data_IF_677032459040
#
_entry.id   IF_677032459040
#
_cell.length_a   1.000
_cell.length_b   1.000
_cell.length_c   1.000
_cell.angle_alpha   90.00
_cell.angle_beta   90.00
_cell.angle_gamma   90.00
#
_symmetry.space_group_name_H-M   'P 1'
#
loop_
_entity.id
_entity.type
_entity.pdbx_description
1 polymer ?
#
# COMPACT_ATOMS: atom_id res chain seq x y z
N UNK A 1 23.69 3.77 19.74
CA UNK A 1 23.03 2.04 19.20
C UNK A 1 22.56 2.03 17.80
N UNK A 2 22.47 1.29 17.19
CA UNK A 2 22.29 0.98 16.49
C UNK A 2 20.55 1.25 16.47
N UNK A 3 20.04 1.63 15.06
CA UNK A 3 18.86 2.04 14.71
C UNK A 3 18.41 0.61 13.81
N UNK A 4 17.08 0.00 14.15
CA UNK A 4 16.54 -0.71 13.79
C UNK A 4 17.05 -0.76 12.17
N UNK A 5 17.22 0.20 11.59
CA UNK A 5 17.37 -0.22 10.30
C UNK A 5 19.01 -1.03 9.86
N UNK A 6 19.33 -0.18 10.86
CA UNK A 6 20.95 -0.93 10.61
C UNK A 6 21.08 -2.39 11.02
N UNK A 7 20.27 -2.82 12.50
CA UNK A 7 20.67 -4.03 12.59
C UNK A 7 19.83 -4.91 11.88
N UNK A 8 19.01 -5.14 11.07
CA UNK A 8 18.71 -5.53 10.00
C UNK A 8 19.43 -5.71 8.88
N UNK A 9 19.38 -3.95 8.19
CA UNK A 9 20.43 -4.15 6.92
C UNK A 9 22.22 -4.52 6.84
N UNK A 10 22.87 -4.42 8.00
CA UNK A 10 24.18 -5.29 8.47
C UNK A 10 23.75 -6.52 8.33
N UNK A 11 22.90 -7.15 8.98
CA UNK A 11 22.84 -8.69 8.97
C UNK A 11 22.56 -8.84 7.52
N UNK A 12 22.22 -8.48 6.73
CA UNK A 12 22.37 -9.11 5.39
C UNK A 12 23.60 -8.56 4.31
N UNK A 13 24.27 -7.44 5.08
CA UNK A 13 25.27 -7.19 4.03
C UNK A 13 26.46 -8.55 3.67
N UNK A 14 26.41 -9.18 2.44
CA UNK A 14 27.58 -10.29 2.46
C UNK A 14 28.99 -9.23 1.83
N UNK A 15 28.94 -8.61 1.42
CA UNK A 15 29.97 -7.50 1.05
C UNK A 15 29.40 -6.21 1.00
N UNK A 16 30.99 -5.29 1.48
CA UNK A 16 30.69 -3.77 0.99
C UNK A 16 32.03 -3.61 0.16
N UNK A 17 31.39 -3.27 -0.73
CA UNK A 17 32.68 -2.93 -2.10
C UNK A 17 33.38 -1.25 -1.53
N UNK A 18 34.24 -1.11 -2.30
CA UNK A 18 35.41 0.15 -2.12
C UNK A 18 34.80 1.64 -2.20
N UNK A 19 33.76 1.59 -3.52
CA UNK A 19 32.68 2.47 -3.90
C UNK A 19 31.62 2.93 -2.55
N UNK A 20 31.63 1.88 -1.43
CA UNK A 20 30.77 2.08 -0.84
C UNK A 20 29.03 1.44 -0.74
N UNK A 21 28.94 0.96 -2.22
CA UNK A 21 27.83 -0.07 -2.84
C UNK A 21 28.17 -1.64 -1.92
N UNK A 22 26.73 -1.57 -1.21
CA UNK A 22 26.65 -3.17 -0.19
C UNK A 22 26.11 -4.00 -1.45
N UNK A 23 26.64 -5.22 -1.30
CA UNK A 23 25.90 -6.39 -2.00
C UNK A 23 24.92 -6.67 -0.79
N UNK A 24 23.74 -6.99 -0.88
CA UNK A 24 22.92 -6.98 0.19
C UNK A 24 22.34 -8.72 -0.37
N UNK A 25 22.24 -9.20 0.84
CA UNK A 25 21.32 -10.39 0.40
C UNK A 25 19.67 -10.29 0.92
N UNK A 26 18.81 -11.34 0.19
CA UNK A 26 17.35 -10.77 -0.08
C UNK A 26 16.73 -11.98 0.67
N UNK A 27 15.83 -11.97 1.47
CA UNK A 27 15.12 -13.05 2.41
C UNK A 27 14.17 -13.38 1.31
N UNK A 28 13.31 -12.33 1.08
CA UNK A 28 12.00 -12.72 0.04
C UNK A 28 12.31 -12.04 -1.28
N UNK A 29 11.92 -12.37 -2.47
CA UNK A 29 11.72 -11.69 -3.70
C UNK A 29 10.00 -12.35 -4.03
N UNK A 30 9.19 -11.53 -4.23
CA UNK A 30 8.27 -11.00 -4.83
C UNK A 30 8.07 -10.99 -6.23
N UNK A 31 7.47 -11.76 -7.26
CA UNK A 31 6.98 -11.26 -8.88
C UNK A 31 5.68 -11.34 -9.47
N UNK A 32 4.68 -10.17 -9.85
CA UNK A 32 4.19 -10.05 -10.33
C UNK A 32 4.28 -10.11 -11.58
N UNK A 33 2.89 -10.28 -12.80
CA UNK A 33 3.38 -10.15 -14.09
C UNK A 33 3.71 -9.24 -14.87
N UNK A 34 3.59 -7.80 -14.50
CA UNK A 34 4.52 -6.57 -14.89
C UNK A 34 5.64 -6.86 -15.01
N UNK A 35 6.28 -6.72 -14.01
CA UNK A 35 7.97 -6.11 -13.53
C UNK A 35 8.46 -7.48 -13.80
N UNK A 36 8.14 -8.59 -14.06
CA UNK A 36 8.95 -9.96 -13.89
C UNK A 36 9.23 -10.89 -15.69
N UNK A 37 8.67 -10.88 -16.10
CA UNK A 37 8.99 -11.14 -17.60
C UNK A 37 10.53 -11.02 -18.00
N UNK A 38 10.60 -10.02 -17.99
CA UNK A 38 12.25 -9.86 -18.79
C UNK A 38 13.36 -10.69 -18.00
N UNK A 39 12.70 -9.89 -16.13
CA UNK A 39 13.63 -11.08 -15.74
C UNK A 39 14.02 -12.47 -15.85
N UNK A 40 12.86 -13.05 -16.31
CA UNK A 40 12.85 -14.86 -16.25
C UNK A 40 13.74 -14.87 -17.26
N UNK A 41 13.55 -14.08 -18.89
CA UNK A 41 14.21 -14.04 -19.86
C UNK A 41 15.67 -13.99 -19.66
N UNK A 42 16.16 -13.48 -18.99
CA UNK A 42 17.34 -12.65 -19.00
C UNK A 42 17.86 -14.03 -18.34
N UNK A 43 17.06 -14.90 -17.30
CA UNK A 43 18.36 -15.99 -17.23
C UNK A 43 17.84 -17.14 -18.11
N UNK A 44 17.09 -17.00 -18.93
CA UNK A 44 16.69 -18.04 -20.12
C UNK A 44 18.14 -17.95 -20.93
N UNK A 45 18.43 -16.48 -21.35
CA UNK A 45 19.54 -16.10 -22.48
C UNK A 45 21.04 -16.71 -21.80
N UNK A 46 20.97 -16.70 -20.13
CA UNK A 46 22.18 -16.75 -19.72
C UNK A 46 22.66 -17.90 -19.55
N UNK A 47 21.21 -19.05 -19.28
CA UNK A 47 21.27 -20.54 -18.72
C UNK A 47 21.37 -20.65 -17.37
N UNK A 48 20.98 -19.59 -16.66
CA UNK A 48 20.83 -19.46 -15.23
C UNK A 48 19.90 -20.35 -14.64
N UNK A 49 20.08 -20.76 -13.67
CA UNK A 49 18.75 -21.02 -12.75
C UNK A 49 17.97 -19.91 -11.58
N UNK A 50 17.08 -20.27 -11.41
CA UNK A 50 17.09 -19.94 -9.41
C UNK A 50 17.46 -19.81 -8.35
N UNK A 51 18.26 -19.08 -7.95
CA UNK A 51 19.43 -19.84 -7.12
C UNK A 51 18.68 -20.55 -5.91
N UNK A 52 17.45 -20.12 -4.71
CA UNK A 52 17.10 -20.27 -3.91
C UNK A 52 15.32 -19.85 -4.41
N UNK A 53 14.94 -21.02 -4.73
CA UNK A 53 13.02 -21.27 -5.63
C UNK A 53 11.73 -20.95 -4.51
N UNK A 54 12.31 -21.75 -3.28
CA UNK A 54 11.63 -21.57 -1.84
C UNK A 54 11.84 -20.08 -1.23
N UNK A 55 12.41 -19.06 -1.29
CA UNK A 55 12.21 -17.74 -1.01
C UNK A 55 11.78 -17.12 -2.48
N UNK A 56 11.17 -17.45 -3.25
CA UNK A 56 10.34 -16.57 -4.24
C UNK A 56 8.99 -16.74 -4.22
N UNK A 57 8.19 -16.09 -4.77
CA UNK A 57 6.72 -16.24 -4.68
C UNK A 57 6.06 -15.38 -5.83
N UNK A 58 5.24 -16.18 -6.56
CA UNK A 58 4.70 -15.52 -7.60
C UNK A 58 3.27 -14.98 -7.51
N UNK A 59 2.59 -14.20 -8.15
CA UNK A 59 1.10 -14.34 -7.64
C UNK A 59 0.49 -13.06 -8.76
N UNK A 60 -0.18 -12.91 -9.75
CA UNK A 60 -0.51 -12.00 -10.57
C UNK A 60 -1.56 -11.32 -9.81
N UNK A 61 -1.54 -9.64 -9.91
CA UNK A 61 -2.60 -9.09 -9.25
C UNK A 61 -2.71 -7.58 -10.33
N UNK A 62 -1.95 -7.13 -10.99
CA UNK A 62 -2.03 -5.84 -11.77
C UNK A 62 -2.94 -6.02 -12.97
N UNK A 63 -3.06 -7.03 -13.77
CA UNK A 63 -3.68 -7.29 -14.85
C UNK A 63 -5.08 -8.47 -14.83
N UNK A 64 -5.54 -8.82 -13.33
CA UNK A 64 -6.56 -9.74 -12.98
C UNK A 64 -7.38 -8.96 -13.27
N UNK A 65 -8.52 -9.37 -13.87
CA UNK A 65 -9.91 -8.82 -14.02
C UNK A 65 -10.89 -8.91 -12.19
N UNK A 66 -10.96 -8.10 -11.94
CA UNK A 66 -12.34 -8.14 -10.55
C UNK A 66 -13.95 -8.42 -10.96
N UNK A 67 -14.10 -9.01 -12.05
CA UNK A 67 -15.17 -9.73 -12.90
C UNK A 67 -14.54 -11.45 -13.36
N UNK A 68 -15.48 -11.91 -13.27
CA UNK A 68 -15.50 -13.46 -14.46
C UNK A 68 -14.06 -14.17 -14.51
N UNK A 69 -13.11 -13.90 -12.76
CA UNK A 69 -12.11 -14.70 -13.19
C UNK A 69 -11.62 -15.81 -13.23
N UNK A 70 -12.98 -16.53 -13.51
CA UNK A 70 -12.97 -18.27 -13.78
C UNK A 70 -13.31 -18.53 -15.61
N UNK A 71 -13.15 -17.37 -16.04
CA UNK A 71 -13.26 -16.88 -17.90
C UNK A 71 -11.36 -16.58 -18.14
N UNK A 72 -11.66 -17.16 -19.18
CA UNK A 72 -10.20 -16.40 -20.14
C UNK A 72 -10.08 -14.30 -20.13
N UNK A 73 -8.99 -14.52 -19.69
CA UNK A 73 -9.14 -12.87 -19.88
C UNK A 73 -9.20 -12.32 -21.14
N UNK A 74 -10.09 -11.32 -21.04
CA UNK A 74 -10.68 -10.50 -22.27
C UNK A 74 -9.41 -10.11 -22.82
N UNK A 75 -8.46 -8.94 -22.70
CA UNK A 75 -7.50 -8.39 -23.43
C UNK A 75 -6.35 -9.31 -23.12
N UNK A 76 -5.99 -9.33 -24.90
CA UNK A 76 -4.60 -10.33 -25.11
C UNK A 76 -3.59 -9.76 -24.08
N UNK A 77 -3.12 -8.48 -23.85
CA UNK A 77 -1.90 -8.00 -23.43
C UNK A 77 -1.77 -8.65 -22.06
N UNK A 78 -3.04 -8.24 -21.32
CA UNK A 78 -2.76 -8.64 -20.22
C UNK A 78 -3.10 -10.42 -19.55
N UNK A 79 -3.81 -10.95 -20.47
CA UNK A 79 -3.50 -12.79 -20.75
C UNK A 79 -2.27 -13.16 -20.67
N UNK A 80 -1.59 -12.36 -21.71
CA UNK A 80 -0.18 -13.18 -22.09
C UNK A 80 0.88 -13.08 -21.24
N UNK A 81 0.89 -11.44 -20.09
CA UNK A 81 1.61 -11.08 -19.13
C UNK A 81 0.82 -12.23 -18.05
N UNK A 82 0.07 -12.22 -17.85
CA UNK A 82 -0.62 -13.14 -17.00
C UNK A 82 0.03 -14.67 -17.06
N UNK A 83 -0.10 -15.28 -18.02
CA UNK A 83 -0.10 -16.42 -18.50
C UNK A 83 1.47 -16.44 -18.47
N UNK A 84 2.21 -15.56 -18.74
CA UNK A 84 3.95 -15.40 -18.91
C UNK A 84 4.67 -16.15 -17.14
N UNK A 85 3.87 -15.06 -16.48
CA UNK A 85 4.25 -15.39 -15.15
C UNK A 85 4.21 -16.85 -14.51
N UNK A 86 2.78 -17.33 -14.44
CA UNK A 86 2.55 -18.76 -14.27
C UNK A 86 3.18 -19.34 -15.14
N UNK A 87 3.56 -19.82 -16.18
CA UNK A 87 5.09 -19.88 -17.35
C UNK A 87 6.04 -20.16 -16.74
N UNK A 88 6.73 -18.85 -16.15
CA UNK A 88 7.96 -18.68 -15.56
C UNK A 88 8.11 -19.26 -14.67
N UNK A 89 6.98 -19.33 -13.41
CA UNK A 89 6.81 -20.32 -11.93
C UNK A 89 7.09 -21.26 -12.15
N UNK A 90 6.48 -22.10 -13.33
CA UNK A 90 6.56 -23.79 -13.55
C UNK A 90 8.02 -23.68 -14.13
N UNK A 91 8.35 -22.94 -15.02
CA UNK A 91 9.73 -23.72 -15.51
C UNK A 91 10.91 -23.37 -14.54
N UNK A 92 10.61 -22.32 -13.56
CA UNK A 92 11.60 -22.05 -12.84
C UNK A 92 11.13 -22.56 -10.80
N UNK A 93 10.43 -24.17 -11.56
CA UNK A 93 10.35 -24.43 -10.04
C UNK A 93 9.43 -23.56 -8.77
N UNK A 94 8.59 -22.63 -8.73
CA UNK A 94 8.74 -21.47 -7.72
C UNK A 94 7.30 -21.70 -7.34
N UNK A 95 7.00 -21.09 -6.18
CA UNK A 95 5.37 -21.05 -5.58
C UNK A 95 4.65 -20.04 -6.65
N UNK A 96 3.42 -20.51 -7.20
CA UNK A 96 2.45 -19.63 -7.58
C UNK A 96 1.18 -19.26 -7.19
N UNK A 97 0.47 -18.19 -6.83
CA UNK A 97 -0.47 -18.04 -6.43
C UNK A 97 -1.18 -17.31 -7.30
N UNK A 98 -1.78 -18.74 -8.32
CA UNK A 98 -2.39 -18.26 -9.74
C UNK A 98 -4.05 -17.34 -9.18
N UNK A 99 -4.37 -16.88 -10.23
CA UNK A 99 -6.04 -15.83 -10.14
C UNK A 99 -6.92 -16.70 -9.82
N UNK A 100 -6.78 -18.20 -10.23
CA UNK A 100 -7.91 -19.53 -9.69
C UNK A 100 -7.64 -20.09 -8.29
N UNK A 101 -6.40 -19.72 -7.68
CA UNK A 101 -5.94 -19.63 -6.13
C UNK A 101 -6.97 -19.13 -5.39
N UNK A 102 -7.44 -19.86 -4.54
CA UNK A 102 -7.97 -19.41 -2.81
C UNK A 102 -7.10 -18.64 -2.30
N UNK A 103 -5.77 -18.71 -2.85
CA UNK A 103 -4.42 -17.83 -2.05
C UNK A 103 -4.20 -16.66 -3.00
N UNK A 104 -4.72 -16.46 -4.12
CA UNK A 104 -4.44 -15.13 -4.91
C UNK A 104 -5.24 -13.89 -4.18
N UNK A 105 -4.48 -13.50 -4.47
CA UNK A 105 -5.06 -11.48 -4.33
C UNK A 105 -3.46 -10.53 -4.57
N UNK A 106 -3.78 -9.40 -4.44
CA UNK A 106 -2.50 -8.78 -4.19
C UNK A 106 -1.23 -8.57 -3.43
N UNK A 107 -0.31 -8.95 -4.12
CA UNK A 107 1.02 -9.20 -3.70
C UNK A 107 1.18 -8.61 -2.26
N UNK A 108 1.18 -7.20 -2.00
CA UNK A 108 1.14 -6.44 -0.71
C UNK A 108 0.21 -7.08 0.68
N UNK A 109 -0.85 -7.73 -0.13
CA UNK A 109 -1.90 -8.19 0.83
C UNK A 109 -1.13 -9.53 1.24
N UNK A 110 -1.53 -10.60 0.48
CA UNK A 110 -1.22 -12.28 0.58
C UNK A 110 -0.41 -12.15 1.29
N UNK A 111 1.22 -11.69 0.81
CA UNK A 111 2.25 -11.76 1.79
C UNK A 111 2.51 -11.94 3.28
N UNK A 112 1.79 -10.89 3.90
CA UNK A 112 1.64 -10.51 4.99
C UNK A 112 0.05 -11.07 5.81
N UNK A 113 -0.32 -11.84 5.01
CA UNK A 113 -1.53 -12.68 5.35
C UNK A 113 -0.98 -13.95 5.70
N UNK A 114 -0.22 -14.72 4.53
CA UNK A 114 0.05 -16.12 4.72
C UNK A 114 1.44 -15.78 5.61
N UNK A 115 1.92 -15.38 6.23
CA UNK A 115 3.09 -14.91 7.06
C UNK A 115 4.61 -15.26 6.39
N UNK A 116 4.50 -14.84 5.32
CA UNK A 116 5.41 -14.93 3.81
C UNK A 116 6.50 -13.49 4.40
N UNK A 117 6.18 -12.51 4.93
CA UNK A 117 7.13 -11.72 5.63
C UNK A 117 7.07 -11.25 6.87
N UNK A 118 7.69 -11.18 7.57
CA UNK A 118 7.98 -11.72 8.70
C UNK A 118 9.50 -10.77 9.28
N UNK A 119 9.34 -10.63 10.43
CA UNK A 119 10.48 -9.32 11.55
C UNK A 119 11.87 -9.86 11.00
N UNK A 120 12.55 -8.83 10.74
CA UNK A 120 13.84 -8.78 10.51
C UNK A 120 14.24 -9.23 8.91
N UNK A 121 13.02 -9.59 7.74
CA UNK A 121 13.41 -9.90 6.70
C UNK A 121 14.02 -8.70 5.91
N UNK A 122 14.57 -8.85 5.22
CA UNK A 122 15.28 -8.64 3.46
C UNK A 122 14.04 -8.63 2.55
N UNK A 123 13.23 -7.59 2.08
CA UNK A 123 11.96 -8.08 0.99
C UNK A 123 12.12 -7.03 0.23
N UNK A 124 11.73 -8.03 -0.88
CA UNK A 124 11.84 -6.95 -2.59
C UNK A 124 11.17 -7.39 -3.57
N UNK A 125 10.42 -6.56 -4.41
CA UNK A 125 9.45 -7.32 -5.67
C UNK A 125 9.53 -5.89 -6.64
N UNK A 126 9.47 -6.19 -7.98
CA UNK A 126 9.26 -5.11 -8.76
C UNK A 126 7.98 -3.98 -8.78
N UNK A 127 7.60 -3.66 -7.43
CA UNK A 127 6.47 -2.57 -7.29
C UNK A 127 7.41 -2.15 -6.23
N UNK A 128 6.99 -0.49 -6.22
CA UNK A 128 7.33 0.32 -5.32
C UNK A 128 6.38 0.24 -4.17
N UNK A 129 5.17 -0.52 -3.90
CA UNK A 129 4.49 -0.41 -2.60
C UNK A 129 5.04 -1.75 -2.05
N UNK A 130 6.26 -2.36 -1.95
CA UNK A 130 6.74 -3.09 -1.36
C UNK A 130 7.05 -2.59 0.30
N UNK A 131 7.41 -1.54 0.23
CA UNK A 131 7.38 -0.80 1.93
C UNK A 131 6.32 -1.43 2.58
N UNK A 132 4.82 -1.75 2.16
CA UNK A 132 4.03 -2.26 3.06
C UNK A 132 4.52 -3.30 4.02
N UNK A 133 5.35 -4.45 3.52
CA UNK A 133 5.85 -4.89 4.47
C UNK A 133 6.69 -4.69 5.92
N UNK A 134 7.22 -3.23 5.50
CA UNK A 134 7.86 -2.91 6.69
C UNK A 134 7.60 -2.44 7.66
N UNK A 135 6.18 -2.69 7.69
CA UNK A 135 4.73 -2.68 8.57
C UNK A 135 4.84 -4.25 9.62
N UNK A 136 5.47 -5.27 9.17
CA UNK A 136 5.88 -6.08 9.60
C UNK A 136 7.53 -6.42 10.58
N UNK A 137 8.05 -5.29 10.44
CA UNK A 137 9.29 -5.35 11.14
C UNK A 137 10.40 -5.24 9.89
N UNK A 138 10.03 -5.41 8.84
CA UNK A 138 10.98 -5.90 7.99
C UNK A 138 11.50 -5.14 7.20
N UNK A 139 12.99 -4.58 6.36
CA UNK A 139 13.70 -3.85 5.21
C UNK A 139 12.93 -4.26 3.84
N UNK A 140 11.71 -3.88 3.49
CA UNK A 140 11.24 -3.74 2.42
C UNK A 140 11.31 -2.96 1.29
N UNK A 141 11.42 -2.81 0.28
CA UNK A 141 11.47 -1.64 -1.36
C UNK A 141 11.40 -2.64 -1.86
N UNK A 142 11.24 -1.49 -3.24
CA UNK A 142 10.72 -2.00 -4.60
C UNK A 142 11.92 -1.90 -4.80
N UNK A 143 12.17 -2.73 -6.43
CA UNK A 143 13.47 -2.63 -7.14
C UNK A 143 13.27 -2.45 -8.58
N UNK A 144 13.84 -2.28 -9.39
CA UNK A 144 13.82 -2.74 -10.84
C UNK A 144 14.08 -4.02 -11.41
N UNK A 145 13.49 -3.97 -13.05
CA UNK A 145 13.42 -5.40 -13.33
C UNK A 145 14.74 -6.23 -13.73
N UNK A 146 15.99 -5.39 -13.45
CA UNK A 146 17.49 -6.02 -13.65
C UNK A 146 17.78 -6.29 -12.53
N UNK A 147 17.40 -5.81 -11.47
CA UNK A 147 17.16 -6.03 -9.84
C UNK A 147 16.80 -7.43 -9.65
N UNK A 148 15.43 -7.59 -10.07
CA UNK A 148 14.37 -8.85 -9.77
C UNK A 148 15.68 -9.87 -11.23
N UNK A 149 15.72 -9.92 -12.01
CA UNK A 149 16.87 -10.83 -12.38
C UNK A 149 18.21 -11.41 -11.36
N UNK A 150 18.93 -10.13 -10.89
CA UNK A 150 19.94 -10.11 -9.90
C UNK A 150 19.06 -11.31 -8.89
N UNK A 151 18.13 -11.09 -8.54
CA UNK A 151 17.82 -11.55 -7.04
C UNK A 151 17.28 -12.97 -7.32
N UNK A 152 16.83 -13.34 -8.84
CA UNK A 152 16.42 -14.25 -8.88
C UNK A 152 18.14 -15.29 -8.99
N UNK A 153 18.81 -14.82 -10.00
CA UNK A 153 20.10 -15.03 -9.76
C UNK A 153 21.29 -15.63 -8.55
N UNK A 154 20.64 -14.97 -7.86
CA UNK A 154 22.25 -14.43 -6.75
C UNK A 154 21.50 -14.49 -5.65
N UNK A 155 20.22 -14.15 -5.02
CA UNK A 155 19.43 -13.71 -3.53
C UNK A 155 20.08 -12.75 -3.27
N UNK A 156 20.61 -11.65 -4.24
CA UNK A 156 21.74 -10.89 -3.88
C UNK A 156 21.35 -9.68 -4.92
N UNK A 157 21.02 -8.02 -3.63
CA UNK A 157 21.33 -6.61 -5.23
C UNK A 157 22.14 -5.74 -4.57
N UNK A 158 22.73 -5.14 -5.41
CA UNK A 158 23.49 -3.88 -5.28
C UNK A 158 22.95 -2.46 -4.74
N UNK A 159 23.14 -1.89 -3.47
CA UNK A 159 22.17 -0.88 -3.27
C UNK A 159 23.32 0.07 -2.37
N UNK A 160 23.00 1.17 -2.18
CA UNK A 160 23.58 2.07 -1.68
C UNK A 160 22.72 1.95 -0.57
N UNK A 161 23.28 2.15 0.96
CA UNK A 161 22.69 2.53 2.38
C UNK A 161 21.63 3.52 2.55
N UNK A 162 20.90 3.89 2.29
CA UNK A 162 19.66 5.17 2.62
C UNK A 162 20.11 5.39 4.07
N UNK A 163 20.06 7.20 3.96
CA UNK A 163 20.07 7.80 5.14
C UNK A 163 18.08 6.83 6.20
N UNK A 164 18.70 7.10 7.47
CA UNK A 164 17.77 6.89 8.33
C UNK A 164 16.67 8.12 9.02
N UNK A 165 15.29 7.47 8.78
CA UNK A 165 14.55 8.82 9.37
C UNK A 165 13.55 8.57 10.40
N UNK A 166 13.37 8.83 11.20
CA UNK A 166 11.99 8.39 12.11
C UNK A 166 11.25 9.42 12.39
N UNK A 167 10.14 9.26 11.89
CA UNK A 167 8.81 9.79 12.15
C UNK A 167 8.06 9.51 13.59
N UNK A 168 7.78 10.23 14.60
CA UNK A 168 7.20 10.06 16.00
C UNK A 168 5.75 10.70 15.66
N UNK A 169 4.41 10.23 15.99
CA UNK A 169 3.43 10.63 16.21
C UNK A 169 2.79 9.97 17.32
N UNK A 170 2.30 10.84 18.28
CA UNK A 170 2.20 10.59 19.73
C UNK A 170 0.54 11.33 19.76
N UNK A 171 0.03 10.81 20.85
CA UNK A 171 -1.55 11.17 21.18
C UNK A 171 -2.28 9.98 20.66
N UNK A 172 -3.81 10.65 20.86
CA UNK A 172 -4.94 9.68 20.30
C UNK A 172 -5.36 10.45 19.10
N UNK A 173 -5.61 9.29 17.91
CA UNK A 173 -6.41 9.77 17.14
C UNK A 173 -7.94 9.83 17.43
N UNK A 174 -8.07 10.86 17.13
CA UNK A 174 -10.03 11.14 17.03
C UNK A 174 -10.66 10.11 16.10
N UNK A 175 -12.09 10.19 16.84
CA UNK A 175 -13.09 9.65 16.11
C UNK A 175 -13.20 9.90 14.86
N UNK A 176 -13.63 8.75 13.75
CA UNK A 176 -13.34 9.29 12.42
C UNK A 176 -11.86 9.32 11.58
N UNK A 177 -11.32 9.19 12.26
CA UNK A 177 -9.75 9.29 11.82
C UNK A 177 -8.92 7.88 11.45
N UNK A 178 -8.21 7.43 10.12
CA UNK A 178 -8.11 6.33 10.27
C UNK A 178 -5.99 6.70 10.10
N UNK A 179 -5.73 5.39 9.86
CA UNK A 179 -4.19 5.17 9.22
C UNK A 179 -4.09 6.14 7.79
N UNK A 180 -5.06 6.07 7.28
CA UNK A 180 -5.32 6.65 5.72
C UNK A 180 -4.88 8.07 5.87
N UNK A 181 -5.74 8.89 6.87
CA UNK A 181 -5.77 10.43 7.03
C UNK A 181 -4.20 11.09 7.83
N UNK A 182 -3.70 9.81 8.83
CA UNK A 182 -2.11 10.02 9.13
C UNK A 182 -1.47 10.03 8.07
N UNK A 183 -1.21 9.40 7.46
CA UNK A 183 -0.23 9.04 6.00
C UNK A 183 -0.89 10.48 4.86
N UNK A 184 -1.55 10.56 4.46
CA UNK A 184 -2.36 11.63 3.74
C UNK A 184 -1.91 13.20 4.99
N UNK A 185 -2.12 12.92 6.16
CA UNK A 185 -1.71 14.36 6.80
C UNK A 185 0.35 14.39 6.83
N UNK A 186 0.83 13.20 6.94
CA UNK A 186 2.13 13.29 6.77
C UNK A 186 2.48 14.29 5.13
N UNK A 187 1.89 13.42 4.53
CA UNK A 187 2.18 13.94 2.96
C UNK A 187 1.91 15.14 2.53
N UNK A 188 0.77 16.02 3.51
CA UNK A 188 0.67 17.56 2.73
C UNK A 188 1.76 18.26 3.53
N UNK A 189 2.18 17.51 4.84
CA UNK A 189 3.33 18.67 5.67
C UNK A 189 4.81 18.35 4.96
N UNK A 190 5.16 16.96 4.54
CA UNK A 190 6.58 16.47 4.24
C UNK A 190 6.16 16.30 2.52
N UNK A 191 5.93 16.72 1.85
CA UNK A 191 5.27 16.96 0.26
C UNK A 191 5.74 15.70 0.01
N UNK A 192 5.63 14.91 -1.40
CA UNK A 192 6.34 13.67 -2.05
C UNK A 192 7.90 13.88 -2.46
N UNK A 193 8.05 14.68 -1.99
CA UNK A 193 9.75 14.47 -1.92
C UNK A 193 10.87 14.36 -0.28
N UNK A 194 9.72 14.77 0.62
CA UNK A 194 10.27 14.92 1.57
C UNK A 194 10.94 14.45 2.68
N UNK A 195 10.91 13.05 1.97
CA UNK A 195 11.60 11.46 2.45
C UNK A 195 12.61 10.88 2.02
N UNK A 196 13.09 11.50 0.72
CA UNK A 196 13.62 11.26 -0.45
C UNK A 196 15.27 10.86 0.00
N UNK A 197 15.72 9.65 -0.21
CA UNK A 197 16.88 8.53 0.34
C UNK A 197 16.78 8.37 1.86
N UNK A 198 15.55 8.73 1.96
CA UNK A 198 15.56 8.04 3.62
C UNK A 198 14.59 6.73 3.52
N UNK A 199 15.05 5.92 4.34
CA UNK A 199 14.60 5.01 5.11
C UNK A 199 13.75 5.33 6.37
N UNK A 200 12.39 5.20 6.36
CA UNK A 200 11.69 5.64 7.64
C UNK A 200 10.67 4.74 8.50
N UNK A 201 11.33 5.11 9.71
CA UNK A 201 10.86 4.66 11.10
C UNK A 201 10.14 5.35 11.68
N UNK A 202 8.71 4.77 11.41
CA UNK A 202 7.55 5.33 12.27
C UNK A 202 7.48 4.62 13.83
N UNK A 203 7.39 6.13 14.50
CA UNK A 203 7.41 5.54 16.04
C UNK A 203 5.76 6.03 16.55
N UNK A 204 6.22 6.23 18.27
CA UNK A 204 5.33 7.06 18.72
C UNK A 204 4.19 6.27 19.32
N UNK A 205 2.87 6.72 20.19
CA UNK A 205 2.10 6.09 20.97
C UNK A 205 1.42 6.15 20.27
N UNK A 206 0.77 6.37 19.08
CA UNK A 206 -0.13 6.93 17.98
C UNK A 206 0.12 5.40 17.15
N UNK A 207 1.07 5.29 16.47
CA UNK A 207 1.56 4.16 16.19
C UNK A 207 2.07 2.68 16.70
N UNK A 208 2.16 2.51 17.84
CA UNK A 208 2.00 1.61 18.58
C UNK A 208 0.57 0.76 19.14
N UNK A 209 -0.74 2.14 19.10
CA UNK A 209 -1.67 1.67 19.17
C UNK A 209 -2.39 0.86 17.70
N UNK A 210 -1.77 1.56 16.66
CA UNK A 210 -2.36 1.01 15.45
C UNK A 210 -2.43 -0.13 15.19
N UNK A 211 -3.44 -0.66 14.55
CA UNK A 211 -3.75 -2.38 14.18
C UNK A 211 -3.08 -2.58 12.98
N UNK A 212 -2.52 -3.50 12.70
CA UNK A 212 -1.59 -4.05 11.94
C UNK A 212 -1.97 -3.58 10.11
N UNK A 213 -3.18 -3.68 9.69
CA UNK A 213 -4.02 -3.21 8.77
C UNK A 213 -3.80 -1.69 8.78
N UNK A 214 -3.81 -1.05 9.79
CA UNK A 214 -3.23 0.70 9.91
C UNK A 214 -1.95 0.58 9.76
N UNK A 215 -0.69 0.09 10.35
CA UNK A 215 0.84 -0.28 10.09
C UNK A 215 0.62 -0.50 8.35
N UNK A 216 -0.10 -1.30 7.88
CA UNK A 216 0.23 -1.48 6.64
C UNK A 216 -0.01 -0.73 5.81
N UNK A 217 -1.23 0.40 6.16
CA UNK A 217 -1.38 1.69 4.98
C UNK A 217 -0.05 2.41 5.10
N UNK A 218 0.14 2.76 6.61
CA UNK A 218 1.27 3.80 6.86
C UNK A 218 2.47 3.78 6.04
N UNK A 219 2.60 2.32 6.24
CA UNK A 219 3.94 1.89 5.60
C UNK A 219 4.08 1.93 3.81
N UNK A 220 2.76 0.96 3.66
CA UNK A 220 2.50 1.40 1.92
C UNK A 220 2.62 2.33 1.23
N UNK A 221 2.50 3.64 2.39
CA UNK A 221 1.96 5.12 1.14
C UNK A 221 3.22 5.82 1.92
N UNK A 222 4.34 5.73 2.84
CA UNK A 222 5.81 6.19 2.90
C UNK A 222 6.31 6.64 1.26
N UNK A 223 6.34 5.45 0.41
CA UNK A 223 6.81 6.08 -0.86
C UNK A 223 6.48 7.20 -1.49
N UNK A 224 4.99 7.52 -0.91
CA UNK A 224 4.29 8.72 -1.56
C UNK A 224 5.20 10.04 -1.33
N UNK A 225 5.65 10.04 -0.08
CA UNK A 225 7.01 10.85 0.44
C UNK A 225 8.34 10.73 0.14
N UNK A 226 8.59 10.04 -1.47
CA UNK A 226 9.87 9.79 -2.03
C UNK A 226 10.39 8.86 -0.98
N UNK A 227 10.41 8.03 0.11
CA UNK A 227 10.94 7.43 0.77
C UNK A 227 11.75 5.69 0.18
N UNK A 228 12.82 5.26 0.33
CA UNK A 228 13.31 4.00 -0.24
C UNK A 228 11.93 3.08 0.27
N UNK A 229 11.85 3.25 1.77
CA UNK A 229 10.71 2.33 2.07
C UNK A 229 10.34 3.44 3.89
N UNK A 230 9.05 2.18 4.58
CA UNK A 230 9.17 2.71 5.69
C UNK A 230 8.33 0.98 6.51
N UNK A 231 8.98 1.39 7.49
CA UNK A 231 9.02 0.27 8.72
C UNK A 231 8.74 0.52 10.15
N UNK A 232 8.10 -0.04 10.80
CA UNK A 232 7.67 -0.17 12.48
C UNK A 232 7.99 -1.69 13.02
N UNK A 233 9.10 -1.24 14.03
CA UNK A 233 9.67 -2.06 14.69
C UNK A 233 8.13 -3.13 15.26
N UNK A 234 8.65 -4.56 15.04
CA UNK A 234 8.00 -5.57 15.51
C UNK A 234 7.52 -5.37 17.09
N UNK A 235 6.20 -5.41 17.17
CA UNK A 235 5.91 -5.90 18.67
C UNK A 235 4.42 -6.88 19.04
N UNK A 236 4.03 -6.71 20.18
CA UNK A 236 3.01 -7.65 20.32
C UNK A 236 2.02 -8.12 19.10
N UNK A 237 1.52 -6.93 18.72
CA UNK A 237 0.58 -6.64 17.72
C UNK A 237 0.68 -6.99 16.77
N UNK A 238 1.71 -7.05 16.40
CA UNK A 238 2.94 -7.72 15.28
C UNK A 238 2.55 -9.50 15.34
N UNK A 239 3.35 -9.61 16.27
CA UNK A 239 3.35 -11.48 16.90
C UNK A 239 1.98 -11.90 16.94
N UNK A 240 0.86 -11.39 17.51
CA UNK A 240 -0.14 -11.77 17.52
C UNK A 240 -1.00 -12.00 15.85
N UNK A 241 -0.93 -10.94 15.30
CA UNK A 241 -0.80 -10.85 13.67
C UNK A 241 -0.57 -12.27 13.17
N UNK A 242 0.71 -12.14 12.97
CA UNK A 242 1.78 -13.60 12.40
C UNK A 242 1.30 -14.98 13.09
N UNK A 243 0.93 -14.84 14.03
CA UNK A 243 1.24 -15.81 14.63
C UNK A 243 0.04 -17.07 14.35
N UNK A 244 0.26 -18.13 14.03
CA UNK A 244 -0.59 -19.72 13.22
C UNK A 244 -0.71 -19.04 11.87
N UNK A 245 -0.17 -18.56 10.98
CA UNK A 245 -0.16 -18.03 9.98
C UNK A 245 0.61 -19.77 8.84
N UNK A 246 0.05 -19.67 7.92
CA UNK A 246 0.82 -20.68 7.12
C UNK A 246 2.18 -20.62 6.88
N UNK A 247 2.70 -20.02 6.85
CA UNK A 247 4.80 -19.60 6.59
C UNK A 247 5.03 -19.03 7.98
N UNK A 248 4.08 -19.05 8.63
CA UNK A 248 4.86 -18.29 9.98
C UNK A 248 5.69 -19.87 10.15
N UNK A 249 6.56 -19.37 11.80
CA UNK A 249 7.30 -20.24 12.94
C UNK A 249 6.71 -21.40 13.69
N UNK A 250 6.44 -22.32 13.56
CA UNK A 250 5.88 -22.85 14.45
C UNK A 250 6.02 -23.67 15.58
N UNK A 251 6.02 -23.87 16.61
CA UNK A 251 6.18 -24.69 18.04
C UNK A 251 7.45 -23.89 18.25
N UNK A 252 8.45 -24.61 18.79
CA UNK A 252 10.08 -24.03 19.51
C UNK A 252 10.82 -23.13 18.25
N UNK A 253 10.46 -23.07 17.02
CA UNK A 253 11.21 -22.28 16.24
C UNK A 253 9.88 -20.71 16.43
N UNK A 254 8.69 -21.22 16.66
CA UNK A 254 8.03 -19.65 17.06
C UNK A 254 8.49 -19.12 18.35
N UNK A 255 9.17 -19.78 19.11
CA UNK A 255 9.85 -19.25 20.35
C UNK A 255 11.09 -18.47 20.53
N UNK A 256 11.78 -19.04 19.55
CA UNK A 256 13.04 -18.60 19.17
C UNK A 256 12.43 -16.97 18.22
N UNK A 257 11.85 -17.74 17.06
CA UNK A 257 11.61 -16.12 16.30
C UNK A 257 11.40 -14.84 17.14
N UNK A 258 10.23 -15.37 18.23
CA UNK A 258 9.56 -14.10 19.14
C UNK A 258 10.89 -13.71 19.88
N UNK A 259 11.78 -14.27 20.58
CA UNK A 259 13.03 -14.19 21.43
C UNK A 259 14.08 -13.02 20.39
N UNK A 260 14.23 -13.53 18.90
CA UNK A 260 14.95 -12.95 18.55
C UNK A 260 13.64 -11.06 17.85
N UNK A 261 12.64 -11.10 17.59
CA UNK A 261 12.05 -10.66 17.10
C UNK A 261 11.96 -9.16 18.13
N UNK A 262 11.56 -9.48 19.43
CA UNK A 262 11.52 -8.87 20.64
C UNK A 262 13.58 -7.54 20.34
N UNK A 263 14.18 -8.08 19.90
CA UNK A 263 15.42 -7.46 19.68
C UNK A 263 15.65 -6.49 18.35
N UNK A 264 14.41 -6.38 17.77
CA UNK A 264 14.49 -5.83 16.72
C UNK A 264 13.31 -4.25 16.94
N UNK A 265 14.62 -3.64 17.54
CA UNK A 265 13.80 -1.80 17.88
C UNK A 265 14.85 -1.19 17.60
N UNK A 266 15.14 0.16 17.67
CA UNK A 266 15.84 0.95 17.76
C UNK A 266 16.07 1.22 18.76
N UNK A 267 17.46 1.53 19.48
CA UNK A 267 17.86 2.23 20.83
C UNK A 267 17.07 3.27 21.50
N UNK A 268 16.95 3.50 22.96
CA UNK A 268 16.99 4.46 23.14
C UNK A 268 17.43 6.22 23.16
N UNK A 269 18.94 5.17 22.75
CA UNK A 269 20.37 6.05 22.14
C UNK A 269 20.56 6.15 20.87
N UNK A 270 19.64 5.99 19.97
CA UNK A 270 19.92 5.39 18.61
C UNK A 270 19.63 7.12 17.86
N UNK A 271 20.84 7.24 16.98
CA UNK A 271 20.90 8.45 16.03
C UNK A 271 20.41 7.96 14.97
N UNK A 272 19.66 8.87 14.42
CA UNK A 272 18.96 8.60 12.95
C UNK A 272 19.20 10.55 12.17
N UNK A 273 19.67 10.16 10.94
CA UNK A 273 20.16 11.61 9.89
C UNK A 273 18.99 12.64 10.20
N UNK A 274 17.44 12.11 10.39
CA UNK A 274 16.33 12.99 10.53
C UNK A 274 15.41 12.72 11.33
N UNK A 275 14.81 13.34 12.40
CA UNK A 275 13.70 13.17 13.32
C UNK A 275 12.58 14.05 13.14
N UNK A 276 11.19 13.82 12.82
CA UNK A 276 10.33 14.64 13.27
C UNK A 276 9.22 14.12 14.00
N UNK A 277 8.37 15.19 14.72
CA UNK A 277 7.50 14.77 15.49
C UNK A 277 5.99 15.23 15.36
N UNK A 278 5.07 14.89 15.16
CA UNK A 278 3.62 14.88 15.39
C UNK A 278 2.90 14.99 16.54
N UNK A 279 2.09 15.57 16.89
CA UNK A 279 0.66 15.31 17.32
C UNK A 279 -0.25 14.70 16.55
N UNK A 280 -1.02 13.75 17.26
CA UNK A 280 -2.17 12.98 16.56
C UNK A 280 -3.15 13.62 16.96
N UNK A 281 -3.89 14.71 17.37
CA UNK A 281 -4.36 15.88 17.82
C UNK A 281 -4.77 17.26 16.99
N UNK A 282 -3.76 16.70 15.86
CA UNK A 282 -3.65 17.84 14.87
C UNK A 282 -4.23 17.41 13.34
N UNK A 283 -4.85 16.14 13.78
CA UNK A 283 -5.28 15.00 12.58
C UNK A 283 -6.65 15.10 12.49
N UNK A 284 -7.68 15.11 11.36
CA UNK A 284 -8.86 15.43 11.14
C UNK A 284 -9.04 13.96 9.62
N UNK A 285 -10.28 13.60 9.59
CA UNK A 285 -10.13 13.31 8.18
C UNK A 285 -9.71 14.06 7.27
N UNK A 286 -9.05 12.89 5.94
CA UNK A 286 -8.26 13.84 5.12
C UNK A 286 -8.76 13.75 3.48
N UNK A 287 -8.77 14.83 2.67
CA UNK A 287 -8.81 14.38 1.05
C UNK A 287 -7.62 14.98 0.64
N UNK A 288 -7.38 14.37 -0.80
CA UNK A 288 -6.72 15.31 -1.63
C UNK A 288 -7.55 16.09 -2.53
N UNK A 289 -7.03 17.46 -3.06
CA UNK A 289 -7.53 18.36 -4.35
C UNK A 289 -6.87 18.19 -5.17
N UNK A 290 -5.71 17.84 -5.30
CA UNK A 290 -4.67 18.18 -6.44
C UNK A 290 -4.82 16.70 -7.62
N UNK A 291 -3.38 16.51 -8.28
CA UNK A 291 -2.78 15.73 -8.67
C UNK A 291 -1.88 14.82 -8.33
N UNK A 292 -1.45 15.41 -6.94
CA UNK A 292 -0.52 14.28 -6.12
C UNK A 292 -0.96 14.05 -4.83
N UNK A 293 -0.46 12.76 -4.00
CA UNK A 293 -0.63 13.00 -2.16
C UNK A 293 -0.18 13.73 -1.28
N UNK A 294 0.69 14.79 -1.72
CA UNK A 294 1.10 15.73 -1.19
C UNK A 294 0.13 17.31 -1.10
N UNK A 295 -0.41 16.93 -2.30
CA UNK A 295 -1.31 18.29 -2.26
C UNK A 295 -2.76 17.69 -1.10
N UNK A 296 -3.23 17.71 -0.23
CA UNK A 296 -4.23 17.11 0.81
C UNK A 296 -4.19 18.12 1.56
N UNK A 297 -5.40 18.15 1.99
CA UNK A 297 -5.74 19.11 3.20
C UNK A 297 -7.14 18.34 4.02
N UNK A 298 -7.20 18.90 5.09
CA UNK A 298 -8.61 18.25 6.16
C UNK A 298 -9.86 18.62 5.58
N UNK A 299 -10.79 17.56 6.03
CA UNK A 299 -11.43 17.72 5.36
C UNK A 299 -12.37 18.79 5.61
N UNK A 300 -12.52 19.28 6.54
CA UNK A 300 -12.85 20.84 6.93
C UNK A 300 -12.53 22.10 6.42
N UNK A 301 -11.12 21.94 5.92
CA UNK A 301 -9.98 23.09 5.56
C UNK A 301 -10.64 23.60 4.18
N UNK A 302 -10.03 24.55 3.20
CA UNK A 302 -10.48 24.82 1.88
C UNK A 302 -9.11 24.50 1.57
N UNK A 303 -9.02 24.56 0.22
CA UNK A 303 -7.69 24.19 -1.13
C UNK A 303 -6.93 25.50 -0.64
N UNK A 304 -5.76 25.53 -0.23
CA UNK A 304 -4.86 26.97 -0.17
C UNK A 304 -5.52 27.83 -0.99
N UNK A 305 -5.32 29.20 -0.24
CA UNK A 305 -5.50 30.35 -1.78
C UNK A 305 -4.02 30.88 -2.07
N UNK A 306 -4.20 31.20 -3.28
CA UNK A 306 -2.69 31.52 -4.31
C UNK A 306 -1.61 32.01 -3.62
N UNK A 307 -1.62 32.99 -2.41
CA UNK A 307 -1.24 33.57 -1.73
C UNK A 307 -0.30 32.83 -1.06
N UNK A 308 -0.41 31.72 -0.45
CA UNK A 308 -0.38 30.75 1.05
C UNK A 308 0.68 29.61 -0.55
N UNK A 309 0.74 29.56 -1.64
CA UNK A 309 1.44 28.85 -1.76
C UNK A 309 3.11 29.92 -2.76
N UNK A 310 4.06 29.38 -2.35
CA UNK A 310 5.41 29.53 -2.61
C UNK A 310 5.38 29.53 -4.26
N UNK A 311 6.37 30.85 -4.50
CA UNK A 311 6.23 31.48 -6.08
C UNK A 311 6.56 29.90 -7.37
N UNK A 312 7.65 29.50 -6.49
CA UNK A 312 7.48 28.65 -7.26
C UNK A 312 7.00 27.48 -7.72
N UNK A 313 5.99 27.14 -6.92
CA UNK A 313 5.14 25.88 -6.57
C UNK A 313 3.44 26.17 -7.47
N UNK A 314 3.25 27.57 -7.72
CA UNK A 314 2.26 27.91 -8.05
C UNK A 314 1.79 27.88 -9.06
N UNK A 315 2.47 27.72 -10.58
CA UNK A 315 2.06 27.67 -11.72
C UNK A 315 1.65 25.63 -11.65
N UNK A 316 2.70 24.74 -10.87
CA UNK A 316 1.91 23.23 -11.05
C UNK A 316 0.87 23.34 -9.56
N UNK A 317 0.52 23.80 -9.06
CA UNK A 317 -0.81 24.51 -8.24
C UNK A 317 -1.64 24.24 -9.22
N UNK A 318 -1.87 25.90 -10.00
CA UNK A 318 -2.73 26.15 -10.46
C UNK A 318 -3.44 25.04 -11.63
N UNK A 319 -2.44 24.22 -12.25
CA UNK A 319 -2.51 23.10 -12.73
C UNK A 319 -2.96 21.98 -12.87
N UNK A 320 -3.01 21.78 -11.58
CA UNK A 320 -3.34 20.44 -10.55
C UNK A 320 -4.96 21.24 -10.83
N UNK A 321 -5.33 22.16 -10.06
CA UNK A 321 -6.60 22.65 -9.85
C UNK A 321 -7.62 22.83 -11.36
N UNK A 322 -7.00 23.51 -11.87
CA UNK A 322 -7.45 23.24 -13.63
C UNK A 322 -7.71 21.92 -14.15
N UNK A 323 -6.79 20.76 -13.80
CA UNK A 323 -6.85 19.52 -14.30
C UNK A 323 -8.51 18.94 -13.38
N UNK A 324 -8.55 19.20 -11.63
CA UNK A 324 -9.64 18.96 -11.03
C UNK A 324 -10.73 19.60 -11.15
N UNK A 325 -10.83 20.99 -11.50
CA UNK A 325 -11.78 21.90 -12.29
C UNK A 325 -12.31 21.94 -10.56
N UNK A 326 -10.83 22.37 -10.01
CA UNK A 326 -11.30 23.36 -8.45
C UNK A 326 -10.69 24.73 -8.19
N UNK A 327 -10.89 25.72 -7.59
CA UNK A 327 -10.07 26.78 -7.41
C UNK A 327 -9.43 27.15 -6.07
N UNK A 328 -8.75 27.96 -6.13
CA UNK A 328 -7.91 27.96 -4.72
C UNK A 328 -9.38 29.09 -3.57
N UNK A 329 -9.09 28.37 -2.73
CA UNK A 329 -10.15 29.14 -1.32
C UNK A 329 -11.15 28.09 -1.52
N UNK A 330 -11.44 27.60 -2.26
CA UNK A 330 -12.70 26.19 -2.40
C UNK A 330 -12.86 25.24 -1.34
N UNK A 331 -13.95 25.22 -0.77
CA UNK A 331 -14.34 24.24 0.23
C UNK A 331 -15.01 22.73 -0.84
N UNK A 332 -14.03 21.53 -0.16
CA UNK A 332 -14.65 20.68 -0.97
C UNK A 332 -15.96 19.70 -0.31
N UNK A 333 -16.24 20.04 1.18
CA UNK A 333 -17.42 19.36 1.54
C UNK A 333 -18.81 19.98 0.69
N UNK A 334 -19.28 18.54 0.14
CA UNK A 334 -20.70 19.12 -0.32
C UNK A 334 -19.90 19.20 -2.33
N UNK A 335 -18.94 19.07 -2.57
CA UNK A 335 -18.38 19.20 -4.08
C UNK A 335 -18.97 17.00 -4.29
N UNK A 336 -19.61 17.16 -5.81
CA UNK A 336 -20.42 16.23 -6.19
C UNK A 336 -19.36 14.85 -6.61
N UNK A 337 -19.43 13.57 -6.18
CA UNK A 337 -19.03 12.10 -6.67
C UNK A 337 -19.75 11.20 -7.16
N UNK A 338 -19.29 10.96 -8.62
CA UNK A 338 -19.91 10.21 -9.01
C UNK A 338 -19.39 8.19 -8.95
N UNK A 339 -18.07 8.42 -8.37
CA UNK A 339 -17.46 6.90 -7.86
C UNK A 339 -17.05 6.94 -6.87
N UNK A 340 -17.16 5.94 -5.58
CA UNK A 340 -16.53 5.55 -5.04
C UNK A 340 -15.66 4.30 -4.94
N UNK A 341 -14.14 4.12 -4.91
CA UNK A 341 -13.44 3.28 -4.87
C UNK A 341 -13.19 2.41 -3.44
N UNK A 342 -13.59 1.69 -2.73
CA UNK A 342 -12.54 0.90 -1.38
C UNK A 342 -11.92 -0.44 -1.66
N UNK A 343 -10.35 0.23 -2.38
CA UNK A 343 -9.49 -1.21 -2.25
C UNK A 343 -8.18 -1.10 -2.48
N UNK A 344 -7.54 -1.32 -3.40
CA UNK A 344 -5.61 -1.64 -3.57
C UNK A 344 -5.37 -2.24 -2.39
N UNK A 345 -3.88 -2.10 -2.00
CA UNK A 345 -2.95 -2.81 -1.69
C UNK A 345 -2.79 -1.84 -0.18
N UNK A 346 -2.90 -0.32 0.20
CA UNK A 346 -3.75 0.31 0.68
C UNK A 346 -4.93 0.00 1.52
N UNK A 347 -5.95 -0.10 1.00
CA UNK A 347 -7.20 -0.51 2.18
C UNK A 347 -8.25 -1.22 1.21
N UNK A 348 -7.82 -2.74 0.76
CA UNK A 348 -8.15 -3.64 0.89
C UNK A 348 -8.45 -4.70 1.72
N UNK A 349 -7.80 -4.44 3.06
CA UNK A 349 -7.90 -5.76 3.99
C UNK A 349 -9.54 -5.52 5.19
N UNK A 350 -9.61 -6.30 5.87
CA UNK A 350 -11.21 -6.75 6.24
C UNK A 350 -11.12 -5.53 7.14
N UNK A 351 -10.24 -5.21 7.49
CA UNK A 351 -10.92 -3.73 8.71
C UNK A 351 -11.31 -2.45 7.43
N UNK A 352 -10.61 -2.66 6.81
CA UNK A 352 -11.63 -1.23 5.81
C UNK A 352 -12.66 -1.44 5.43
N UNK A 353 -12.88 -2.31 5.05
CA UNK A 353 -14.35 -2.90 4.73
C UNK A 353 -14.92 -3.03 5.92
N UNK A 354 -14.89 -3.62 7.27
CA UNK A 354 -15.63 -3.08 8.72
C UNK A 354 -15.66 -1.45 8.89
N UNK A 355 -14.73 -0.65 8.41
CA UNK A 355 -14.78 0.44 8.77
C UNK A 355 -15.78 1.20 7.90
N UNK A 356 -16.23 0.60 6.54
CA UNK A 356 -16.81 1.25 5.51
C UNK A 356 -18.00 0.22 5.80
N UNK A 357 -18.09 -0.65 6.18
CA UNK A 357 -19.76 -1.37 6.43
C UNK A 357 -20.05 -0.43 7.87
N UNK A 358 -19.47 0.42 9.05
CA UNK A 358 -19.96 0.68 9.71
C UNK A 358 -20.53 2.07 9.66
N UNK A 359 -20.23 2.44 8.88
CA UNK A 359 -21.20 4.11 8.14
C UNK A 359 -22.28 3.72 7.57
N UNK A 360 -22.67 2.78 6.43
CA UNK A 360 -23.26 2.25 5.69
C UNK A 360 -24.06 1.42 6.19
N UNK A 361 -24.03 1.15 7.35
CA UNK A 361 -25.15 0.00 8.22
C UNK A 361 -26.63 0.39 8.23
N UNK A 362 -27.97 -0.38 7.80
CA UNK A 362 -28.98 0.63 7.83
C UNK A 362 -29.55 1.79 6.94
N UNK A 363 -28.30 1.95 5.87
CA UNK A 363 -28.69 3.27 5.24
C UNK A 363 -28.61 2.92 3.44
N UNK A 364 -28.46 3.53 2.36
CA UNK A 364 -28.75 3.11 0.89
C UNK A 364 -27.62 4.20 0.02
N UNK A 365 -27.03 3.64 -0.65
CA UNK A 365 -26.12 4.01 -1.42
C UNK A 365 -26.30 4.87 -2.46
N UNK A 366 -26.04 6.42 -2.58
CA UNK A 366 -26.77 7.39 -3.31
C UNK A 366 -27.19 6.74 -4.84
N UNK A 367 -27.78 7.32 -5.81
CA UNK A 367 -28.60 6.99 -6.81
C UNK A 367 -27.28 7.02 -7.76
N UNK A 368 -26.82 8.14 -7.55
CA UNK A 368 -25.21 8.95 -8.59
C UNK A 368 -23.79 8.66 -8.41
N UNK A 369 -24.23 7.53 -7.56
CA UNK A 369 -22.42 6.61 -6.83
C UNK A 369 -22.67 5.79 -7.42
N UNK A 370 -21.84 4.93 -8.72
CA UNK A 370 -21.17 3.91 -8.77
C UNK A 370 -19.50 3.82 -7.79
N UNK A 371 -20.25 2.25 -6.89
CA UNK A 371 -19.35 1.69 -6.08
C UNK A 371 -18.23 0.58 -5.93
N UNK A 372 -17.00 0.67 -6.12
CA UNK A 372 -16.42 -0.74 -6.78
C UNK A 372 -15.77 -0.96 -5.49
N UNK A 373 -16.38 -1.75 -4.51
CA UNK A 373 -15.44 -2.58 -3.39
C UNK A 373 -14.82 -3.67 -4.10
N UNK A 374 -13.60 -3.54 -3.63
CA UNK A 374 -12.38 -4.37 -4.14
C UNK A 374 -11.68 -5.48 -2.72
N UNK A 375 -12.01 -6.58 -2.60
CA UNK A 375 -11.13 -7.15 -1.75
C UNK A 375 -9.32 -7.22 -1.84
N UNK A 376 -8.59 -6.91 -1.48
CA UNK A 376 -7.11 -7.28 -1.46
C UNK A 376 -7.02 -8.98 -1.49
N UNK A 377 -7.46 -9.38 -1.53
CA UNK A 377 -7.44 -11.26 -1.37
C UNK A 377 -8.50 -12.04 -1.61
N UNK A 378 -8.62 -12.93 -1.71
CA UNK A 378 -9.50 -14.40 -1.42
C UNK A 378 -9.88 -14.44 -0.25
N UNK A 379 -9.05 -14.37 0.83
CA UNK A 379 -9.31 -14.87 2.22
C UNK A 379 -10.09 -13.80 2.65
N UNK A 380 -9.49 -11.81 1.96
CA UNK A 380 -10.76 -11.38 2.62
C UNK A 380 -11.48 -11.22 2.37
N UNK A 381 -12.02 -11.68 1.00
CA UNK A 381 -13.21 -11.79 0.43
C UNK A 381 -14.20 -12.91 1.28
N UNK A 382 -13.45 -13.95 1.77
CA UNK A 382 -14.18 -14.70 2.50
C UNK A 382 -14.32 -14.73 3.62
N UNK A 383 -13.22 -13.86 4.47
CA UNK A 383 -13.59 -12.99 5.90
C UNK A 383 -14.81 -12.24 5.80
N UNK A 384 -15.02 -10.87 4.53
CA UNK A 384 -16.23 -10.62 4.28
C UNK A 384 -17.53 -11.31 4.26
N UNK A 385 -17.56 -12.44 4.22
CA UNK A 385 -18.61 -13.71 4.30
C UNK A 385 -19.03 -14.08 5.67
N UNK A 386 -17.95 -13.91 6.17
CA UNK A 386 -17.99 -15.20 7.34
C UNK A 386 -18.40 -13.92 8.25
N UNK A 387 -18.43 -12.68 8.28
CA UNK A 387 -18.81 -11.72 9.34
C UNK A 387 -19.55 -11.13 9.00
N UNK A 388 -20.26 -11.51 7.50
CA UNK A 388 -21.84 -11.11 7.45
C UNK A 388 -21.88 -10.07 6.72
N UNK A 389 -20.39 -9.05 6.45
CA UNK A 389 -20.30 -7.89 5.99
C UNK A 389 -21.08 -7.76 4.04
N UNK A 390 -21.01 -8.79 3.94
CA UNK A 390 -21.63 -8.94 2.29
C UNK A 390 -22.94 -8.33 2.13
N UNK A 391 -24.04 -9.15 3.07
CA UNK A 391 -25.28 -8.78 3.49
C UNK A 391 -25.44 -7.45 3.72
N UNK A 392 -24.62 -6.69 4.07
CA UNK A 392 -24.50 -5.38 4.70
C UNK A 392 -24.55 -4.24 3.87
N UNK A 393 -23.41 -4.65 2.72
CA UNK A 393 -23.31 -3.88 1.68
C UNK A 393 -24.11 -4.22 0.36
N UNK A 394 -24.84 -5.56 0.58
CA UNK A 394 -25.59 -5.94 -0.57
C UNK A 394 -26.85 -5.05 -0.21
N UNK A 395 -27.45 -5.09 0.69
CA UNK A 395 -28.47 -4.07 1.59
C UNK A 395 -28.62 -3.09 1.12
N UNK A 396 -27.46 -2.23 1.44
CA UNK A 396 -27.36 -1.04 1.35
C UNK A 396 -27.28 -0.54 -0.62
N UNK A 397 -26.93 -1.29 -1.33
CA UNK A 397 -27.19 -1.49 -2.50
C UNK A 397 -25.55 -1.69 -2.93
N UNK A 398 -24.44 -1.68 -2.56
CA UNK A 398 -23.65 -2.11 -2.96
C UNK A 398 -22.58 -3.40 -3.83
N UNK A 399 -21.92 -3.40 -4.63
CA UNK A 399 -21.68 -4.79 -5.19
C UNK A 399 -20.41 -5.28 -4.75
N UNK A 400 -19.45 -6.19 -4.18
CA UNK A 400 -18.49 -6.56 -3.98
C UNK A 400 -17.71 -7.56 -5.15
N UNK A 401 -16.57 -6.99 -5.50
CA UNK A 401 -16.04 -7.23 -6.79
C UNK A 401 -14.93 -8.37 -6.30
N UNK A 402 -14.54 -9.24 -7.32
CA UNK A 402 -13.33 -10.14 -6.87
C UNK A 402 -12.12 -9.33 -6.48
N UNK A 403 -11.20 -9.89 -6.19
CA UNK A 403 -10.34 -9.42 -5.59
C UNK A 403 -8.73 -9.35 -6.91
N UNK A 404 -8.23 -7.74 -6.64
CA UNK A 404 -7.17 -6.99 -7.86
C UNK A 404 -7.07 -5.99 -7.11
N UNK A 405 -5.89 -5.53 -7.96
CA UNK A 405 -5.82 -4.22 -8.17
C UNK A 405 -6.83 -3.20 -8.60
N UNK A 406 -7.74 -3.72 -9.52
CA UNK A 406 -8.97 -2.83 -10.32
C UNK A 406 -8.41 -1.48 -10.63
N UNK A 407 -9.20 -0.33 -10.32
CA UNK A 407 -9.01 1.11 -10.38
C UNK A 407 -7.94 1.42 -9.90
N UNK A 408 -7.04 1.04 -9.33
CA UNK A 408 -6.30 1.54 -8.52
C UNK A 408 -5.33 2.13 -9.46
N UNK A 409 -4.91 0.88 -10.43
CA UNK A 409 -3.44 1.12 -11.65
C UNK A 409 -4.67 1.31 -12.98
N UNK A 410 -5.89 1.21 -12.83
CA UNK A 410 -6.34 0.72 -14.28
C UNK A 410 -6.32 0.23 -15.41
N UNK A 411 -4.93 -0.89 -14.91
CA UNK A 411 -4.52 -1.64 -15.99
C UNK A 411 -5.33 -2.95 -16.37
N UNK A 412 -6.26 -3.19 -15.91
CA UNK A 412 -7.51 -3.54 -16.67
C UNK A 412 -9.03 -2.91 -16.69
N UNK A 413 -9.87 -3.21 -16.68
CA UNK A 413 -11.43 -2.77 -17.56
C UNK A 413 -12.24 -1.66 -16.30
N UNK A 414 -11.38 -2.06 -15.46
CA UNK A 414 -12.27 -1.32 -14.33
C UNK A 414 -11.93 0.27 -14.37
N UNK A 415 -11.83 0.91 -15.11
CA UNK A 415 -11.74 2.57 -15.85
C UNK A 415 -12.37 3.76 -15.52
N UNK A 416 -12.24 4.89 -14.67
CA UNK A 416 -13.48 5.37 -14.36
C UNK A 416 -13.47 6.18 -15.55
N UNK A 417 -14.18 6.88 -15.98
CA UNK A 417 -14.64 7.55 -17.68
C UNK A 417 -14.09 9.21 -17.21
N UNK A 418 -13.41 9.68 -18.46
CA UNK A 418 -13.41 11.24 -18.18
C UNK A 418 -14.18 12.42 -17.24
N UNK A 419 -13.16 13.20 -16.97
CA UNK A 419 -13.93 14.40 -16.13
C UNK A 419 -14.93 13.75 -14.82
N UNK A 420 -14.89 12.69 -14.53
CA UNK A 420 -15.58 11.67 -13.52
C UNK A 420 -15.04 11.97 -12.14
N UNK A 421 -15.36 11.99 -10.72
CA UNK A 421 -14.73 12.40 -9.85
C UNK A 421 -14.99 11.21 -9.07
N UNK A 422 -13.82 10.82 -8.12
CA UNK A 422 -13.89 9.51 -7.38
C UNK A 422 -13.18 9.88 -6.41
N UNK A 423 -14.10 9.72 -5.12
CA UNK A 423 -13.42 9.41 -3.48
C UNK A 423 -12.71 8.14 -3.74
N UNK A 424 -11.60 7.78 -3.71
CA UNK A 424 -10.54 6.70 -3.34
C UNK A 424 -9.60 5.97 -2.42
N UNK A 425 -9.98 4.79 -1.94
CA UNK A 425 -8.61 4.77 -1.14
C UNK A 425 -7.58 4.09 -1.36
N UNK A 426 -7.54 4.68 -3.08
CA UNK A 426 -5.92 4.03 -3.65
C UNK A 426 -4.90 4.39 -2.98
N UNK A 427 -3.86 4.39 -3.48
CA UNK A 427 -2.40 5.53 -2.87
C UNK A 427 -2.14 6.35 -3.87
N UNK A 428 -2.39 6.59 -5.17
CA UNK A 428 -1.88 7.56 -6.38
C UNK A 428 -3.31 8.33 -6.92
N UNK A 429 -2.88 9.30 -6.80
CA UNK A 429 -3.85 10.16 -7.63
C UNK A 429 -3.61 11.28 -8.64
N UNK A 430 -2.30 10.88 -9.85
CA UNK A 430 -1.82 11.77 -10.64
C UNK A 430 -2.58 11.78 -11.94
N UNK A 431 -2.72 12.59 -12.33
CA UNK A 431 -3.45 12.68 -14.13
C UNK A 431 -3.86 11.31 -15.07
N UNK A 432 -4.83 11.02 -14.82
CA UNK A 432 -5.41 9.96 -15.63
C UNK A 432 -5.01 8.40 -14.87
N UNK A 433 -4.85 8.29 -13.72
CA UNK A 433 -4.43 7.44 -12.34
C UNK A 433 -5.80 5.96 -12.71
N UNK A 434 -6.35 6.20 -12.64
CA UNK A 434 -7.83 5.08 -12.74
C UNK A 434 -8.43 5.18 -13.38
N UNK A 435 -8.06 6.06 -15.10
CA UNK A 435 -8.55 6.09 -15.81
C UNK A 435 -8.33 7.24 -16.36
N UNK A 436 -8.52 8.02 -18.08
CA UNK A 436 -7.67 8.52 -18.70
C UNK A 436 -8.75 9.92 -18.82
N UNK A 437 -8.30 10.71 -18.06
CA UNK A 437 -9.15 12.31 -17.49
C UNK A 437 -9.86 11.90 -16.23
N UNK A 438 -9.90 11.05 -15.58
CA UNK A 438 -10.25 10.42 -14.58
C UNK A 438 -10.14 11.49 -12.95
N UNK A 439 -10.81 11.85 -12.35
CA UNK A 439 -10.24 13.14 -11.36
C UNK A 439 -9.97 12.42 -9.91
N UNK A 440 -9.61 11.87 -8.94
CA UNK A 440 -9.23 11.46 -8.28
C UNK A 440 -9.05 12.01 -6.76
N UNK A 441 -10.03 11.64 -5.95
CA UNK A 441 -9.68 12.48 -4.64
C UNK A 441 -9.44 11.18 -3.63
N UNK A 442 -8.20 11.40 -3.04
CA UNK A 442 -7.54 10.07 -2.09
C UNK A 442 -8.31 10.55 -0.81
N UNK A 443 -8.75 9.73 -0.40
CA UNK A 443 -9.80 9.56 1.11
C UNK A 443 -9.42 8.04 2.01
N UNK A 444 -9.76 8.64 3.33
CA UNK A 444 -9.66 7.06 4.28
C UNK A 444 -11.05 5.99 3.58
N UNK A 445 -11.51 4.80 3.87
CA UNK A 445 -12.58 4.03 3.95
C UNK A 445 -13.84 4.75 4.54
N UNK A 446 -13.44 5.50 5.82
CA UNK A 446 -14.88 6.28 5.96
C UNK A 446 -15.57 7.04 5.37
N UNK A 447 -14.62 7.88 4.74
CA UNK A 447 -14.59 9.33 4.02
C UNK A 447 -15.01 8.84 2.73
N UNK A 448 -14.74 7.66 2.15
CA UNK A 448 -15.26 6.98 0.94
C UNK A 448 -16.85 6.50 1.62
N UNK A 449 -17.11 5.71 2.56
CA UNK A 449 -18.61 5.23 2.73
C UNK A 449 -19.52 6.35 2.62
N UNK A 450 -18.84 7.75 3.74
CA UNK A 450 -19.75 8.75 3.47
C UNK A 450 -20.12 9.57 2.56
N UNK A 451 -19.25 9.34 1.65
CA UNK A 451 -19.46 10.27 -0.06
C UNK A 451 -20.31 8.95 -0.64
N UNK A 452 -19.95 7.77 -0.26
CA UNK A 452 -21.04 6.98 -1.05
C UNK A 452 -22.47 6.80 -0.53
N UNK A 453 -22.52 7.09 0.68
CA UNK A 453 -24.21 7.65 0.60
C UNK A 453 -25.18 8.67 0.52
N UNK A 454 -24.02 9.62 0.49
CA UNK A 454 -24.65 11.42 0.59
C UNK A 454 -24.37 11.47 -1.29
N UNK A 455 -23.40 10.94 -2.25
CA UNK A 455 -23.32 11.43 -3.09
C UNK A 455 -22.41 12.67 -3.67
N UNK A 456 -22.16 12.91 -2.25
CA UNK A 456 -21.23 14.36 -1.83
C UNK A 456 -19.97 14.10 -1.47
N UNK A 457 -19.13 14.90 -1.48
CA UNK A 457 -17.47 14.97 -0.12
C UNK A 457 -18.10 15.16 0.89
N UNK A 458 -18.58 14.21 2.23
CA UNK A 458 -18.47 14.39 3.49
C UNK A 458 -17.86 14.02 4.57
N UNK A 459 -17.87 14.78 5.31
CA UNK A 459 -17.05 14.43 6.67
C UNK A 459 -17.92 13.34 7.68
N UNK A 460 -17.25 12.17 7.69
CA UNK A 460 -17.49 10.80 7.92
C UNK A 460 -18.32 11.05 9.53
N UNK A 461 -17.85 12.09 10.15
CA UNK A 461 -18.26 12.32 11.88
C UNK A 461 -19.22 13.03 12.18
N UNK A 462 -20.07 13.51 11.02
CA UNK A 462 -20.86 13.93 10.53
C UNK A 462 -21.97 13.02 10.54
N UNK A 463 -21.97 11.54 10.33
CA UNK A 463 -22.60 10.40 10.07
C UNK A 463 -22.28 8.87 10.71
N UNK A 464 -21.27 9.04 11.70
CA UNK A 464 -21.66 7.88 12.71
C UNK A 464 -21.96 8.32 14.12
#
# INVERSE_FOLDING_TARGET
>A
MNTLFDKIWDRHVVQLLEDGTTQLYIDRLYCHEVTSPQAFEGLRERGLKCFRPKQIFCMPDHNTPTHDQDKEIEDPVSRKQVDTLANNARDFGLTHFGMMSEDNGIIHVVGPEKGLSLPGMTIVCGDSHTSTHGAMGAVAFGIGTSEVEMVLASQCILQQKPKSMRININGELADGVTAKDVALYLMSKLTTSGATGYFVEYSGSTVSHMSMEGRLTLCNLSIEMGARGGFIAPDDVTFEYINGREYSPKGADWDKAIAYWRTLKSGDDAIFDKELFFDASDIEPRITYGTNPGMGIGISESIPSLDEIDGSGKASFLKSLDYMGFEPGQKLIGHKVDYVFLGACTNGRIEDFRAFASIIKGKKKADNITAWLVPGSWAVARQIKEEGLDKILEEAGFEIRQPGCSACLAMNDDKIPSGKYAVSTSNRNFEGRQGPGSRTILASPLVAAAAAITGVITDPRSII
#
